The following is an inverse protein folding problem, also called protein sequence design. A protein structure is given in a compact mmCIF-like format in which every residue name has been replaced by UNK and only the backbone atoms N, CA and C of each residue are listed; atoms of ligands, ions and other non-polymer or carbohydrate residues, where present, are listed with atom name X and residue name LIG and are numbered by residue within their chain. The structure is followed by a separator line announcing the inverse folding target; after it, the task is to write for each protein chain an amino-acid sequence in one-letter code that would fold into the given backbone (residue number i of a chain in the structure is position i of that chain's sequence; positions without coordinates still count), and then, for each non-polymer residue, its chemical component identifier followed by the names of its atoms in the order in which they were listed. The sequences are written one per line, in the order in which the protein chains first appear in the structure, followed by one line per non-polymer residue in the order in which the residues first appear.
data_IF_554274563418
#
_entry.id   IF_554274563418
#
_cell.length_a   1.000
_cell.length_b   1.000
_cell.length_c   1.000
_cell.angle_alpha   90.00
_cell.angle_beta   90.00
_cell.angle_gamma   90.00
#
_symmetry.space_group_name_H-M   'P 1'
#
loop_
_entity.id
_entity.type
_entity.pdbx_description
1 polymer ?
#
# COMPACT_ATOMS: atom_id res chain seq x y z
N UNK A 1 15.38 -19.94 -8.14
CA UNK A 1 15.36 -18.25 -8.14
C UNK A 1 14.95 -17.67 -6.95
N UNK A 2 16.42 -16.97 -6.39
CA UNK A 2 15.47 -15.89 -5.46
C UNK A 2 14.64 -15.04 -5.41
N UNK A 3 14.21 -14.35 -6.86
CA UNK A 3 13.68 -13.22 -7.01
C UNK A 3 12.06 -13.75 -7.79
N UNK A 4 12.01 -15.41 -7.71
CA UNK A 4 10.82 -15.59 -7.90
C UNK A 4 9.34 -15.60 -7.14
N UNK A 5 8.24 -14.92 -8.59
CA UNK A 5 7.36 -14.05 -7.63
C UNK A 5 7.33 -13.07 -7.69
N UNK A 6 8.35 -12.16 -7.52
CA UNK A 6 8.54 -10.60 -7.21
C UNK A 6 8.55 -9.90 -8.58
N UNK A 7 8.98 -10.46 -9.43
CA UNK A 7 9.50 -9.81 -10.96
C UNK A 7 8.42 -9.86 -11.51
N UNK A 8 8.44 -8.20 -12.28
CA UNK A 8 7.00 -7.91 -13.10
C UNK A 8 7.74 -6.79 -13.78
N UNK A 9 7.35 -7.41 -15.50
CA UNK A 9 6.98 -6.19 -16.76
C UNK A 9 6.69 -5.22 -16.06
N UNK A 10 7.36 -4.35 -16.57
CA UNK A 10 6.44 -2.53 -16.71
C UNK A 10 5.51 -2.30 -17.73
N UNK A 11 5.91 -3.14 -18.87
CA UNK A 11 4.86 -2.63 -20.28
C UNK A 11 3.61 -3.24 -19.92
N UNK A 12 3.58 -5.29 -19.39
CA UNK A 12 2.85 -5.74 -19.97
C UNK A 12 2.01 -6.47 -18.17
N UNK A 13 2.87 -6.01 -17.14
CA UNK A 13 2.68 -7.01 -15.82
C UNK A 13 3.21 -8.14 -15.89
N UNK A 14 3.26 -8.54 -16.37
CA UNK A 14 3.43 -10.54 -16.68
C UNK A 14 4.63 -10.89 -15.75
N UNK A 15 4.95 -11.80 -15.32
CA UNK A 15 6.43 -12.50 -14.81
C UNK A 15 7.28 -12.54 -15.74
N UNK A 16 8.38 -12.32 -15.25
CA UNK A 16 9.94 -12.51 -15.46
C UNK A 16 10.47 -14.00 -15.49
N UNK A 17 10.96 -14.67 -16.26
CA UNK A 17 11.59 -16.00 -16.05
C UNK A 17 12.69 -16.37 -16.18
N UNK A 18 13.72 -16.84 -15.10
CA UNK A 18 14.94 -16.70 -15.36
C UNK A 18 15.11 -18.13 -16.81
N UNK A 19 16.63 -17.66 -17.51
CA UNK A 19 17.23 -18.49 -18.63
C UNK A 19 18.20 -18.35 -18.60
N UNK A 20 18.93 -19.27 -18.94
CA UNK A 20 20.45 -19.42 -19.22
C UNK A 20 21.06 -18.56 -20.61
N UNK A 21 21.45 -17.83 -20.75
CA UNK A 21 22.10 -17.43 -22.17
C UNK A 21 23.34 -18.15 -22.63
N UNK A 22 22.84 -18.25 -23.71
CA UNK A 22 23.48 -19.52 -24.84
C UNK A 22 24.94 -18.76 -25.42
N UNK A 23 25.42 -18.16 -24.97
CA UNK A 23 26.35 -17.24 -25.31
C UNK A 23 27.53 -17.97 -24.62
N UNK A 24 29.04 -17.80 -24.66
CA UNK A 24 30.22 -18.97 -24.10
C UNK A 24 29.95 -18.40 -22.77
N UNK A 25 29.39 -17.61 -22.36
CA UNK A 25 29.74 -16.85 -20.93
C UNK A 25 28.60 -17.16 -20.32
N UNK A 26 27.66 -17.95 -20.57
CA UNK A 26 26.51 -18.82 -19.75
C UNK A 26 26.22 -18.37 -18.90
N UNK A 27 25.75 -17.17 -18.82
CA UNK A 27 25.30 -15.74 -17.24
C UNK A 27 23.72 -16.08 -17.67
N UNK A 28 22.93 -16.39 -16.74
CA UNK A 28 21.62 -16.24 -16.25
C UNK A 28 21.09 -15.17 -16.18
N UNK A 29 19.72 -15.08 -17.13
CA UNK A 29 19.19 -13.21 -16.95
C UNK A 29 17.52 -13.95 -16.77
N UNK A 30 16.88 -12.70 -16.25
CA UNK A 30 15.39 -12.54 -16.20
C UNK A 30 14.94 -12.05 -17.64
N UNK A 31 13.90 -12.85 -18.12
CA UNK A 31 13.36 -12.00 -19.44
C UNK A 31 11.73 -12.07 -19.24
N UNK A 32 10.92 -11.14 -19.82
CA UNK A 32 9.50 -11.61 -19.94
C UNK A 32 9.05 -12.56 -20.56
N UNK A 33 8.48 -12.86 -19.69
CA UNK A 33 7.65 -14.02 -20.10
C UNK A 33 5.80 -13.90 -21.25
N UNK A 34 5.84 -13.43 -21.41
CA UNK A 34 4.57 -12.88 -22.54
C UNK A 34 5.65 -12.60 -24.21
N UNK A 35 6.89 -11.75 -23.12
CA UNK A 35 7.41 -11.85 -24.65
C UNK A 35 8.13 -12.55 -25.18
N UNK A 36 8.20 -14.14 -24.25
CA UNK A 36 8.70 -15.16 -24.98
C UNK A 36 7.64 -16.06 -25.15
N UNK A 37 6.53 -16.53 -24.88
CA UNK A 37 5.44 -17.04 -25.45
C UNK A 37 4.44 -16.54 -26.46
N UNK A 38 4.17 -15.05 -26.39
CA UNK A 38 3.13 -14.73 -27.41
C UNK A 38 4.35 -13.80 -28.41
N UNK A 39 5.67 -13.11 -28.30
CA UNK A 39 6.23 -12.44 -28.86
C UNK A 39 5.94 -11.02 -29.00
N UNK A 40 6.88 -9.94 -30.19
CA UNK A 40 6.59 -8.69 -30.17
C UNK A 40 5.78 -8.15 -30.43
N UNK A 41 4.83 -8.92 -31.01
CA UNK A 41 3.62 -8.44 -30.81
C UNK A 41 2.51 -7.76 -29.54
N UNK A 42 3.50 -8.96 -28.35
CA UNK A 42 2.51 -8.59 -26.91
C UNK A 42 3.40 -7.56 -25.57
N UNK A 43 4.22 -7.54 -26.40
CA UNK A 43 5.51 -7.12 -25.39
C UNK A 43 6.95 -6.93 -25.72
N UNK A 44 7.57 -5.64 -25.35
CA UNK A 44 9.43 -5.89 -26.14
C UNK A 44 10.03 -6.80 -25.07
N UNK A 45 11.01 -7.07 -25.77
CA UNK A 45 12.28 -7.42 -24.61
C UNK A 45 13.02 -6.96 -23.87
N UNK A 46 12.11 -6.44 -22.38
CA UNK A 46 12.69 -6.60 -21.31
C UNK A 46 13.22 -8.15 -20.23
N UNK A 47 14.25 -7.67 -20.41
CA UNK A 47 15.41 -8.59 -20.14
C UNK A 47 16.74 -8.05 -18.94
N UNK A 48 16.78 -8.83 -17.89
CA UNK A 48 18.18 -7.73 -16.76
C UNK A 48 18.68 -9.33 -16.56
N UNK A 49 20.53 -8.78 -16.49
CA UNK A 49 21.19 -10.17 -15.70
C UNK A 49 20.80 -10.43 -13.97
N UNK A 50 20.89 -11.63 -13.97
CA UNK A 50 20.96 -12.17 -12.78
C UNK A 50 21.73 -11.15 -11.80
N UNK A 51 23.03 -11.40 -11.70
CA UNK A 51 23.81 -10.25 -10.86
C UNK A 51 23.68 -9.20 -11.08
N UNK A 52 23.53 -8.32 -12.63
CA UNK A 52 23.20 -7.05 -11.93
C UNK A 52 21.62 -6.52 -11.45
N UNK A 53 20.77 -7.40 -11.42
CA UNK A 53 19.93 -7.42 -10.64
C UNK A 53 19.87 -7.48 -9.18
N UNK A 54 20.78 -8.52 -8.64
CA UNK A 54 20.62 -8.84 -7.10
C UNK A 54 21.63 -7.65 -6.93
N UNK A 55 22.65 -7.06 -7.75
CA UNK A 55 23.63 -6.37 -6.75
C UNK A 55 22.63 -4.44 -6.91
N UNK A 56 21.73 -4.30 -7.72
CA UNK A 56 20.60 -3.27 -7.99
C UNK A 56 19.45 -3.73 -6.74
N UNK A 57 19.13 -4.45 -6.11
CA UNK A 57 18.29 -5.14 -5.19
C UNK A 57 18.69 -4.57 -3.99
N UNK A 58 19.91 -4.93 -3.84
CA UNK A 58 21.00 -4.83 -2.52
C UNK A 58 21.22 -3.48 -2.61
N UNK A 59 21.87 -2.77 -3.32
CA UNK A 59 22.43 -1.58 -2.81
C UNK A 59 21.15 -0.73 -2.56
N UNK A 60 19.96 -0.84 -3.25
CA UNK A 60 18.49 -0.63 -2.55
C UNK A 60 18.06 -0.83 -1.63
N UNK A 61 18.30 -1.87 -1.03
CA UNK A 61 17.72 -1.79 0.52
C UNK A 61 18.90 -1.66 1.42
N UNK A 62 20.48 -1.39 1.20
CA UNK A 62 21.47 -0.67 1.94
C UNK A 62 20.76 0.79 1.84
N UNK A 63 20.32 1.49 0.52
CA UNK A 63 20.07 2.83 0.26
C UNK A 63 19.19 2.75 1.15
N UNK A 64 17.81 2.63 1.23
CA UNK A 64 16.76 2.43 1.95
C UNK A 64 16.66 2.04 3.71
N UNK A 65 17.65 1.18 4.12
CA UNK A 65 17.96 1.11 5.21
C UNK A 65 18.23 2.40 6.03
N UNK A 66 19.69 2.69 5.31
CA UNK A 66 20.33 3.72 5.61
C UNK A 66 19.70 5.08 5.77
N UNK A 67 18.74 5.34 5.02
CA UNK A 67 17.92 6.58 4.81
C UNK A 67 17.00 6.31 6.07
N UNK A 68 16.67 5.39 6.83
CA UNK A 68 15.68 5.14 8.01
C UNK A 68 16.47 5.32 9.79
N UNK A 69 17.78 4.40 9.17
CA UNK A 69 18.83 4.38 10.25
C UNK A 69 19.36 5.61 10.55
N UNK A 70 20.05 6.40 9.54
CA UNK A 70 20.50 7.76 9.45
C UNK A 70 20.17 8.95 10.26
N UNK A 71 20.39 9.82 10.64
CA UNK A 71 19.71 11.08 11.14
C UNK A 71 18.49 11.43 10.58
N UNK A 72 17.47 10.80 11.08
CA UNK A 72 16.04 10.25 10.26
C UNK A 72 15.09 11.84 10.47
N UNK A 73 16.42 12.91 10.08
CA UNK A 73 15.41 14.35 9.52
C UNK A 73 15.06 14.58 8.16
N UNK A 74 15.52 14.08 7.35
CA UNK A 74 15.99 14.16 6.01
C UNK A 74 13.95 13.20 5.43
N UNK A 75 14.70 12.01 5.50
CA UNK A 75 13.44 10.92 4.85
C UNK A 75 12.23 11.10 5.52
N UNK A 76 12.33 11.14 7.27
CA UNK A 76 11.19 11.13 8.00
C UNK A 76 10.13 12.36 7.90
N UNK A 77 11.43 14.21 7.59
CA UNK A 77 10.43 14.64 6.99
C UNK A 77 9.93 14.87 5.58
N UNK A 78 10.51 14.17 4.95
CA UNK A 78 9.72 14.13 3.98
C UNK A 78 8.84 13.03 3.29
N UNK A 79 9.05 12.45 4.06
CA UNK A 79 7.67 10.96 3.96
C UNK A 79 6.71 11.55 5.23
N UNK A 80 6.91 12.64 6.19
CA UNK A 80 6.30 13.33 7.08
C UNK A 80 5.61 14.07 6.12
N UNK A 81 6.40 15.17 5.47
CA UNK A 81 5.93 16.17 4.66
C UNK A 81 4.81 15.91 3.57
N UNK A 82 5.29 14.50 3.11
CA UNK A 82 3.94 13.76 2.53
C UNK A 82 2.79 13.10 2.43
N UNK A 83 3.02 12.68 3.74
CA UNK A 83 1.83 11.74 4.50
C UNK A 83 1.76 12.92 5.60
N UNK A 84 1.80 13.63 6.15
CA UNK A 84 1.68 14.70 7.05
C UNK A 84 0.43 15.73 7.08
N UNK A 85 0.49 16.44 5.77
CA UNK A 85 0.02 17.98 5.98
C UNK A 85 -2.00 17.37 5.63
N UNK A 86 -2.00 16.24 4.80
CA UNK A 86 -3.29 15.70 4.37
C UNK A 86 -3.59 14.70 5.11
N UNK A 87 -3.26 14.17 5.83
CA UNK A 87 -3.59 12.53 5.96
C UNK A 87 -3.90 12.68 8.06
N UNK A 88 -3.19 13.56 8.38
CA UNK A 88 -3.36 13.37 9.95
C UNK A 88 -4.84 14.25 10.27
N UNK A 89 -4.71 15.61 9.12
CA UNK A 89 -5.85 16.59 9.35
C UNK A 89 -7.22 16.13 8.98
N UNK A 90 -7.00 14.92 7.90
CA UNK A 90 -8.32 14.45 7.39
C UNK A 90 -8.75 12.68 8.56
N UNK A 91 -7.60 12.16 9.05
CA UNK A 91 -7.70 11.70 10.11
C UNK A 91 -8.69 11.65 11.45
N UNK A 92 -7.88 13.63 11.95
CA UNK A 92 -8.67 14.19 13.43
C UNK A 92 -9.73 14.55 12.44
N UNK A 93 -10.08 14.82 11.44
CA UNK A 93 -11.84 15.06 11.15
C UNK A 93 -12.37 14.23 11.42
N UNK A 94 -12.15 13.17 10.77
CA UNK A 94 -12.85 11.61 10.28
C UNK A 94 -13.26 10.90 12.24
N UNK A 95 -11.99 11.20 13.31
CA UNK A 95 -12.19 10.84 14.31
C UNK A 95 -13.49 11.34 15.09
N UNK A 96 -13.39 12.83 15.07
CA UNK A 96 -14.43 14.02 15.07
C UNK A 96 -15.62 13.72 14.80
N UNK A 97 -15.68 13.06 13.49
CA UNK A 97 -17.26 13.09 12.66
C UNK A 97 -17.95 11.77 13.32
N UNK A 98 -16.63 10.83 13.85
CA UNK A 98 -17.37 9.04 14.15
C UNK A 98 -17.98 9.69 15.80
N UNK A 99 -17.39 10.77 16.40
CA UNK A 99 -17.54 10.70 18.17
C UNK A 99 -18.49 11.32 17.73
N UNK A 100 -18.76 12.40 17.20
CA UNK A 100 -20.29 12.98 16.77
C UNK A 100 -21.51 12.29 16.35
N UNK A 101 -21.27 11.48 15.44
CA UNK A 101 -22.41 10.21 15.30
C UNK A 101 -23.17 8.86 15.85
N UNK A 102 -21.89 8.82 17.10
CA UNK A 102 -22.10 8.38 18.34
C UNK A 102 -22.71 8.53 18.95
N UNK A 103 -22.34 10.09 19.69
CA UNK A 103 -22.97 10.94 20.38
C UNK A 103 -24.72 11.06 19.94
N UNK A 104 -24.64 11.36 18.68
CA UNK A 104 -25.96 11.35 17.78
C UNK A 104 -27.04 10.44 18.23
N UNK A 105 -26.42 9.08 17.93
CA UNK A 105 -27.11 7.62 18.30
C UNK A 105 -27.33 7.62 19.55
N UNK A 106 -26.87 7.66 20.32
CA UNK A 106 -26.95 7.69 22.06
C UNK A 106 -27.96 9.25 22.33
N UNK A 107 -28.43 10.01 21.29
CA UNK A 107 -29.27 10.84 21.78
C UNK A 107 -30.75 11.20 21.46
N UNK A 108 -30.62 10.10 20.01
CA UNK A 108 -31.80 9.18 19.21
C UNK A 108 -32.51 8.26 20.35
N UNK A 109 -31.55 7.46 20.83
CA UNK A 109 -32.03 5.84 21.42
C UNK A 109 -32.92 6.85 22.99
N UNK A 110 -32.37 7.95 23.59
CA UNK A 110 -32.68 8.70 24.31
C UNK A 110 -34.19 9.15 24.65
N UNK A 111 -34.20 9.81 23.04
CA UNK A 111 -35.66 10.14 22.67
C UNK A 111 -36.35 8.88 22.72
N UNK A 112 -36.05 7.89 21.83
CA UNK A 112 -37.19 6.67 21.63
C UNK A 112 -37.54 6.56 22.68
N UNK A 113 -36.84 6.34 24.26
CA UNK A 113 -37.53 5.82 25.63
C UNK A 113 -38.40 7.16 26.08
N UNK A 114 -37.92 8.65 26.08
CA UNK A 114 -38.84 9.53 25.90
C UNK A 114 -39.80 9.55 25.25
N UNK A 115 -40.60 9.59 23.85
CA UNK A 115 -41.54 9.04 23.38
C UNK A 115 -42.35 8.34 23.83
N UNK A 116 -41.70 6.95 24.24
CA UNK A 116 -42.32 5.92 24.63
C UNK A 116 -43.07 6.14 26.03
N UNK A 117 -42.44 7.23 27.11
CA UNK A 117 -42.65 7.29 28.15
C UNK A 117 -44.07 8.56 28.28
N UNK A 118 -43.91 9.16 26.93
CA UNK A 118 -44.57 9.98 26.84
C UNK A 118 -46.19 9.51 26.12
N UNK A 119 -46.05 8.47 25.47
CA UNK A 119 -47.14 7.60 24.97
C UNK A 119 -47.89 7.10 26.54
N UNK A 120 -47.09 6.08 27.16
CA UNK A 120 -47.29 5.61 28.32
C UNK A 120 -48.45 6.63 29.34
N UNK A 121 -47.92 7.88 29.44
CA UNK A 121 -48.11 9.15 30.14
C UNK A 121 -49.41 9.82 29.53
N UNK A 122 -49.96 9.21 28.37
CA UNK A 122 -51.23 9.58 27.18
C UNK A 122 -50.61 11.74 26.88
N UNK A 123 -49.84 11.76 26.53
CA UNK A 123 -48.99 13.18 26.86
C UNK A 123 -49.14 13.29 24.94
N UNK A 124 -48.96 12.00 24.06
CA UNK A 124 -49.19 12.01 22.84
C UNK A 124 -49.83 11.10 22.15
N UNK A 125 -50.55 10.87 21.14
CA UNK A 125 -50.85 9.86 20.42
C UNK A 125 -50.59 9.11 20.02
N UNK A 126 -50.55 7.41 19.68
CA UNK A 126 -50.32 6.54 19.25
C UNK A 126 -49.45 7.09 17.39
N UNK A 127 -50.71 7.96 16.88
CA UNK A 127 -50.37 8.03 15.32
C UNK A 127 -49.09 9.50 15.25
N UNK A 128 -48.78 9.78 16.34
CA UNK A 128 -47.73 11.02 16.94
C UNK A 128 -46.49 10.27 17.00
N UNK A 129 -46.73 9.41 17.92
CA UNK A 129 -45.40 8.19 18.17
C UNK A 129 -44.99 8.00 17.10
N UNK A 130 -45.78 6.58 16.39
CA UNK A 130 -45.49 6.22 15.45
C UNK A 130 -44.76 7.22 14.19
N UNK A 131 -45.19 8.17 14.36
CA UNK A 131 -44.70 9.06 12.66
C UNK A 131 -43.17 9.33 13.45
N UNK A 132 -43.06 9.90 14.74
CA UNK A 132 -41.72 10.26 15.18
C UNK A 132 -40.88 9.47 15.59
N UNK A 133 -40.94 7.84 15.41
CA UNK A 133 -40.56 6.86 15.97
C UNK A 133 -39.99 6.25 14.74
N UNK A 134 -41.00 6.24 13.53
CA UNK A 134 -40.26 5.93 11.84
C UNK A 134 -38.90 7.20 11.38
N UNK A 135 -39.61 8.32 11.86
CA UNK A 135 -37.92 9.07 11.22
C UNK A 135 -37.26 9.27 12.34
N UNK A 136 -36.97 8.84 13.72
CA UNK A 136 -35.81 8.27 13.96
C UNK A 136 -35.19 7.19 14.16
N UNK A 137 -36.20 6.24 13.77
CA UNK A 137 -35.42 4.82 13.07
C UNK A 137 -34.75 4.83 12.39
N UNK A 138 -34.75 6.15 11.14
CA UNK A 138 -34.44 6.22 9.79
C UNK A 138 -32.84 6.78 9.83
N UNK A 139 -33.06 7.65 10.60
CA UNK A 139 -31.81 8.64 10.88
C UNK A 139 -31.28 7.73 11.66
N UNK A 140 -31.35 6.87 12.47
CA UNK A 140 -30.35 6.09 13.43
C UNK A 140 -30.07 4.47 12.24
N UNK A 141 -30.59 4.54 11.19
CA UNK A 141 -30.22 3.72 10.24
C UNK A 141 -28.98 4.50 8.99
N UNK A 142 -29.61 5.47 8.36
CA UNK A 142 -28.53 6.28 8.17
C UNK A 142 -27.13 6.35 8.62
N UNK A 143 -27.06 7.01 10.06
CA UNK A 143 -26.13 7.44 10.77
C UNK A 143 -25.44 5.92 11.36
N UNK A 144 -26.13 4.91 11.27
CA UNK A 144 -25.30 3.40 11.70
C UNK A 144 -24.60 3.19 10.47
N UNK A 145 -24.85 3.35 9.37
CA UNK A 145 -24.40 2.94 8.08
C UNK A 145 -23.23 4.23 7.49
N UNK A 146 -22.88 5.48 7.68
CA UNK A 146 -22.11 6.10 7.97
C UNK A 146 -21.24 5.92 8.58
N UNK A 147 -21.36 5.39 9.58
CA UNK A 147 -20.47 5.60 10.74
C UNK A 147 -19.90 4.31 10.91
N UNK A 148 -20.55 3.32 9.78
CA UNK A 148 -19.69 1.86 9.49
C UNK A 148 -18.67 2.00 8.79
N UNK A 149 -18.85 2.76 7.71
CA UNK A 149 -18.46 3.32 6.51
C UNK A 149 -16.71 4.19 6.53
N UNK A 150 -17.16 5.30 7.68
CA UNK A 150 -15.68 6.03 8.63
C UNK A 150 -15.21 5.27 9.56
N UNK A 151 -15.49 4.48 10.27
CA UNK A 151 -14.61 3.89 11.45
C UNK A 151 -14.01 2.32 9.94
N UNK A 152 -14.25 2.16 8.65
CA UNK A 152 -13.84 1.23 7.88
C UNK A 152 -12.64 2.11 7.47
N UNK A 153 -12.14 3.02 7.05
CA UNK A 153 -11.97 3.84 6.95
C UNK A 153 -10.40 4.15 7.58
N UNK A 154 -11.05 4.64 8.93
CA UNK A 154 -10.11 4.70 9.87
C UNK A 154 -9.27 3.35 10.22
N UNK A 155 -9.46 2.09 10.41
CA UNK A 155 -9.48 0.80 10.52
C UNK A 155 -8.10 0.62 9.75
N UNK A 156 -8.57 0.83 8.26
CA UNK A 156 -7.24 0.44 7.09
C UNK A 156 -6.57 1.89 7.00
N UNK A 157 -6.71 3.19 7.73
CA UNK A 157 -5.19 4.01 7.64
C UNK A 157 -4.58 3.16 8.94
N UNK A 158 -5.13 2.97 9.99
CA UNK A 158 -4.48 2.47 11.38
C UNK A 158 -3.57 0.73 10.98
N UNK A 159 -4.29 0.19 9.92
CA UNK A 159 -3.52 -0.94 9.38
C UNK A 159 -2.68 -0.81 8.45
N UNK A 160 -2.02 0.48 7.64
CA UNK A 160 -1.18 1.42 6.89
C UNK A 160 -0.54 1.42 7.48
N UNK A 161 -0.60 2.35 8.39
CA UNK A 161 0.57 2.76 9.44
C UNK A 161 1.13 2.18 10.04
N UNK A 162 0.68 0.94 10.86
CA UNK A 162 1.34 -0.27 11.38
C UNK A 162 2.33 -0.99 10.29
N UNK A 163 1.42 -1.17 9.14
CA UNK A 163 2.24 -1.80 8.69
C UNK A 163 3.94 -1.42 7.97
N UNK A 164 3.32 0.20 7.80
CA UNK A 164 4.46 1.02 7.39
C UNK A 164 5.58 0.92 8.48
N UNK A 165 5.42 1.08 9.99
CA UNK A 165 5.95 0.86 11.07
C UNK A 165 6.75 -0.35 11.12
N UNK A 166 6.05 -1.52 10.72
CA UNK A 166 6.70 -2.88 11.14
C UNK A 166 8.10 -2.84 9.72
N UNK A 167 7.95 -2.39 8.56
CA UNK A 167 8.48 -2.76 7.53
C UNK A 167 9.74 -1.54 7.70
N UNK A 168 9.85 -0.45 8.41
CA UNK A 168 10.66 0.75 8.82
C UNK A 168 11.75 -0.48 10.07
N UNK A 169 10.87 -0.95 11.45
CA UNK A 169 11.84 -1.64 11.95
C UNK A 169 12.77 -2.55 11.33
N UNK A 170 11.60 -3.37 10.39
CA UNK A 170 12.73 -4.47 9.65
C UNK A 170 13.47 -4.07 8.75
N UNK A 171 13.52 -3.23 8.06
CA UNK A 171 14.25 -2.93 6.74
C UNK A 171 15.88 -1.92 7.87
N UNK A 172 15.84 -1.54 9.26
CA UNK A 172 16.79 -0.77 9.88
C UNK A 172 17.84 -1.63 10.15
N UNK A 173 17.15 -3.35 10.51
CA UNK A 173 18.51 -4.31 10.60
C UNK A 173 19.49 -4.73 9.63
N UNK A 174 18.92 -4.01 8.27
CA UNK A 174 19.51 -4.35 7.26
C UNK A 174 20.61 -3.59 6.46
N UNK A 175 20.77 -2.61 7.38
CA UNK A 175 21.65 -1.61 7.06
C UNK A 175 23.06 -1.75 6.64
N UNK A 176 23.88 -2.68 7.12
CA UNK A 176 25.27 -3.59 6.77
C UNK A 176 24.94 -4.63 6.09
N UNK A 177 23.87 -5.20 5.33
CA UNK A 177 23.59 -6.01 4.92
C UNK A 177 24.89 -6.39 3.45
N UNK A 178 25.30 -7.85 3.48
CA UNK A 178 26.38 -7.80 2.45
C UNK A 178 25.32 -8.88 1.43
N UNK A 179 24.61 -9.68 1.80
CA UNK A 179 24.22 -10.83 1.06
C UNK A 179 22.14 -10.73 1.24
N UNK A 180 21.80 -11.01 0.34
CA UNK A 180 20.41 -11.23 -0.19
C UNK A 180 19.92 -12.88 0.13
N UNK A 181 19.14 -13.07 0.82
CA UNK A 181 18.17 -13.99 0.45
C UNK A 181 16.46 -14.01 0.14
N UNK A 182 16.00 -15.40 -0.31
CA UNK A 182 14.90 -15.11 -0.41
C UNK A 182 13.79 -14.90 0.60
N UNK A 183 14.38 -14.88 1.51
CA UNK A 183 13.27 -14.70 2.71
C UNK A 183 13.12 -13.22 2.69
N UNK A 184 14.24 -13.02 3.14
CA UNK A 184 14.39 -11.30 3.03
C UNK A 184 13.97 -10.68 2.26
N UNK A 185 13.78 -10.72 0.88
CA UNK A 185 13.04 -10.14 -0.34
C UNK A 185 11.60 -10.65 -0.03
N UNK A 186 11.59 -11.14 0.07
CA UNK A 186 9.82 -12.07 0.26
C UNK A 186 9.44 -11.56 1.24
N UNK A 187 9.71 -10.60 2.60
CA UNK A 187 9.56 -10.10 3.86
C UNK A 187 9.43 -8.27 3.77
N UNK A 188 10.63 -7.84 2.50
CA UNK A 188 10.86 -6.46 2.62
C UNK A 188 10.32 -6.27 1.45
N UNK A 189 9.74 -6.70 0.07
CA UNK A 189 9.51 -6.44 -0.79
C UNK A 189 8.92 -7.07 -1.49
N UNK A 190 7.45 -6.12 -1.59
CA UNK A 190 6.26 -7.23 -2.46
C UNK A 190 6.15 -7.42 -3.94
N UNK A 191 6.58 -6.44 -4.68
CA UNK A 191 7.01 -6.23 -6.36
C UNK A 191 8.14 -5.48 -6.98
N UNK A 192 8.55 -6.24 -7.83
CA UNK A 192 10.15 -5.55 -8.48
C UNK A 192 10.24 -5.61 -9.85
N UNK A 193 9.59 -4.19 -10.21
CA UNK A 193 8.80 -4.10 -11.85
C UNK A 193 10.39 -3.49 -12.58
N UNK A 194 10.75 -4.18 -14.00
CA UNK A 194 11.61 -3.90 -14.88
C UNK A 194 11.41 -3.14 -15.52
N UNK A 195 11.69 -2.16 -16.43
CA UNK A 195 10.92 -1.31 -17.09
C UNK A 195 12.71 -2.07 -18.47
N UNK A 196 11.97 -0.87 -19.71
CA UNK A 196 12.94 -1.14 -20.62
C UNK A 196 14.17 -0.20 -20.78
N UNK A 197 15.61 -0.59 -21.05
CA UNK A 197 16.33 0.48 -20.42
C UNK A 197 16.46 1.75 -21.67
N UNK A 198 16.64 2.70 -21.12
CA UNK A 198 16.20 4.09 -21.68
C UNK A 198 18.16 4.04 -22.37
N UNK A 199 17.83 4.52 -23.69
CA UNK A 199 18.89 4.68 -24.71
C UNK A 199 19.42 6.04 -24.23
N UNK A 200 20.35 6.44 -23.30
CA UNK A 200 21.39 7.31 -23.60
C UNK A 200 22.22 7.37 -24.48
N UNK A 201 22.72 7.97 -25.43
CA UNK A 201 23.56 8.54 -26.20
C UNK A 201 24.44 7.43 -26.83
N UNK A 202 24.23 6.68 -27.78
CA UNK A 202 25.33 6.59 -28.77
C UNK A 202 26.57 5.49 -28.62
N UNK A 203 26.11 5.07 -27.32
CA UNK A 203 27.73 4.03 -27.15
C UNK A 203 27.37 2.84 -26.68
N UNK A 204 27.43 1.76 -27.58
CA UNK A 204 27.23 0.23 -27.55
C UNK A 204 27.20 -0.82 -25.75
N UNK A 205 27.97 0.36 -25.09
CA UNK A 205 28.05 -0.61 -23.62
C UNK A 205 26.54 -0.80 -23.22
N UNK A 206 25.61 -1.58 -23.24
CA UNK A 206 24.64 -1.91 -22.60
C UNK A 206 25.13 -2.35 -21.14
N UNK A 207 25.29 -1.69 -19.85
CA UNK A 207 25.28 -1.83 -18.45
C UNK A 207 24.05 -1.35 -18.15
N UNK A 208 23.14 -2.11 -17.90
CA UNK A 208 21.76 -1.92 -17.76
C UNK A 208 21.58 -1.26 -16.02
N UNK A 209 21.23 0.08 -16.47
CA UNK A 209 21.75 1.05 -14.92
C UNK A 209 20.55 0.34 -13.87
N UNK A 210 20.71 0.94 -12.41
CA UNK A 210 19.98 0.36 -11.90
C UNK A 210 18.12 1.28 -11.72
N UNK A 211 18.71 1.85 -12.79
CA UNK A 211 17.13 3.34 -12.71
C UNK A 211 16.25 2.58 -13.52
N UNK A 212 16.21 1.00 -14.19
CA UNK A 212 15.06 0.04 -14.66
C UNK A 212 14.59 -0.81 -13.92
N UNK A 213 14.48 -0.74 -12.50
CA UNK A 213 14.29 -1.50 -11.36
C UNK A 213 13.89 -0.53 -10.42
N UNK A 214 12.57 -0.58 -10.09
CA UNK A 214 11.59 0.00 -9.53
C UNK A 214 10.88 -1.27 -8.46
N UNK A 215 11.16 -1.08 -7.29
CA UNK A 215 10.82 -1.90 -6.25
C UNK A 215 9.37 -1.38 -5.90
N UNK A 216 8.92 -2.01 -5.14
CA UNK A 216 7.28 -1.79 -4.37
C UNK A 216 7.45 -2.61 -3.13
N UNK A 217 7.09 -1.69 -2.12
CA UNK A 217 7.46 -2.08 -0.65
C UNK A 217 5.86 -2.69 0.07
#
# INVERSE_FOLDING_TARGET
SMFAGLLRCAECGGALTLKKTHTKDQHEVYTCSTYIHKGKAHCTQHRVDADDLYDAVLIRIQECAKAVTGDGTELENRVKELCEEDTQGHRDSLEKLVSKQKDRLETLDRLIAKLYDDLINDKITESVFDKMLEKTQKEQTDIKKELSQNQSVLNTEEKLDAQSQQWIEDISEYADIKELDANLLNRLISKIVISEPQEKDGTENYRRTPEMVTMEI
#
